data_IF_271315786175
#
_entry.id   IF_271315786175
#
_cell.length_a   1.000
_cell.length_b   1.000
_cell.length_c   1.000
_cell.angle_alpha   90.00
_cell.angle_beta   90.00
_cell.angle_gamma   90.00
#
_symmetry.space_group_name_H-M   'P 1'
#
loop_
_entity.id
_entity.type
_entity.pdbx_description
1 polymer ?
#
# COMPACT_ATOMS: atom_id res chain seq x y z
N UNK A 1 -13.58 -24.56 9.17
CA UNK A 1 -13.98 -23.40 9.54
C UNK A 1 -12.91 -22.19 9.97
N UNK A 2 -12.98 -21.14 9.08
CA UNK A 2 -11.50 -20.42 9.44
C UNK A 2 -11.91 -19.73 10.50
N UNK A 3 -10.64 -19.02 11.46
CA UNK A 3 -11.11 -17.74 12.06
C UNK A 3 -11.86 -16.61 11.73
N UNK A 4 -12.33 -16.50 10.69
CA UNK A 4 -12.77 -15.20 9.42
C UNK A 4 -14.50 -15.37 9.74
N UNK A 5 -14.96 -16.70 9.65
CA UNK A 5 -16.40 -16.73 10.06
C UNK A 5 -16.83 -16.17 11.21
N UNK A 6 -15.79 -15.85 12.08
CA UNK A 6 -15.70 -14.86 13.53
C UNK A 6 -16.24 -13.84 13.99
N UNK A 7 -15.14 -13.16 12.56
CA UNK A 7 -14.91 -11.59 12.40
C UNK A 7 -16.08 -11.11 12.35
N UNK A 8 -16.72 -9.85 13.72
CA UNK A 8 -18.17 -9.31 13.78
C UNK A 8 -17.65 -8.19 13.01
N UNK A 9 -18.32 -7.59 11.81
CA UNK A 9 -17.86 -6.72 11.06
C UNK A 9 -18.92 -5.26 11.46
N UNK A 10 -19.65 -5.51 12.43
CA UNK A 10 -20.62 -4.19 12.98
C UNK A 10 -19.34 -3.32 13.09
N UNK A 11 -18.03 -3.25 13.50
CA UNK A 11 -17.05 -2.55 13.84
C UNK A 11 -17.37 -1.46 14.58
N UNK A 12 -18.27 -1.59 15.78
CA UNK A 12 -19.46 -0.45 15.94
C UNK A 12 -18.56 0.01 17.43
N UNK A 13 -17.17 0.30 17.24
CA UNK A 13 -16.26 0.43 18.40
C UNK A 13 -15.45 0.71 18.24
N UNK A 14 -14.45 1.44 18.48
CA UNK A 14 -12.94 1.92 18.19
C UNK A 14 -12.28 0.30 19.13
N UNK A 15 -12.62 -0.11 20.02
CA UNK A 15 -11.95 -0.95 20.78
C UNK A 15 -12.36 -2.68 19.65
N UNK A 16 -13.47 -2.77 19.25
CA UNK A 16 -13.95 -4.05 18.03
C UNK A 16 -12.83 -3.57 16.62
N UNK A 17 -12.85 -2.44 16.86
CA UNK A 17 -11.40 -2.00 15.32
C UNK A 17 -10.06 -2.41 15.82
N UNK A 18 -9.74 -1.92 17.14
CA UNK A 18 -8.74 -2.03 17.38
C UNK A 18 -8.42 -3.81 17.67
N UNK A 19 -9.07 -4.37 18.61
CA UNK A 19 -8.82 -5.84 18.30
C UNK A 19 -8.67 -6.65 17.41
N UNK A 20 -9.55 -6.27 15.86
CA UNK A 20 -9.16 -6.78 14.75
C UNK A 20 -7.80 -6.42 14.28
N UNK A 21 -7.86 -4.82 13.92
CA UNK A 21 -6.19 -4.62 13.52
C UNK A 21 -5.35 -5.59 14.43
N UNK A 22 -5.32 -5.42 15.71
CA UNK A 22 -4.10 -6.33 16.66
C UNK A 22 -3.67 -7.49 16.25
N UNK A 23 -4.84 -8.45 15.08
CA UNK A 23 -4.28 -9.56 14.31
C UNK A 23 -3.42 -9.48 13.34
N UNK A 24 -3.09 -8.09 13.32
CA UNK A 24 -2.21 -7.85 11.88
C UNK A 24 -0.38 -7.66 12.99
N UNK A 25 0.22 -7.55 11.83
CA UNK A 25 1.87 -7.18 12.50
C UNK A 25 1.90 -5.70 13.03
N UNK A 26 2.40 -5.17 13.99
CA UNK A 26 2.41 -3.78 14.68
C UNK A 26 2.96 -2.84 13.02
N UNK A 27 3.60 -3.32 12.48
CA UNK A 27 3.87 -2.74 11.51
C UNK A 27 3.11 -1.66 10.31
N UNK A 28 2.10 -2.58 10.23
CA UNK A 28 0.95 -2.49 9.23
C UNK A 28 0.18 -1.01 9.83
N UNK A 29 -0.13 -0.90 11.38
CA UNK A 29 -0.60 0.01 12.15
C UNK A 29 0.20 1.42 12.10
N UNK A 30 1.42 0.85 11.99
CA UNK A 30 2.49 2.18 12.15
C UNK A 30 2.38 2.52 10.01
N UNK A 31 2.51 2.01 9.31
CA UNK A 31 2.59 2.19 7.70
C UNK A 31 1.45 2.95 7.46
N UNK A 32 0.52 2.47 8.20
CA UNK A 32 -1.04 3.37 8.10
C UNK A 32 -1.27 4.91 8.58
N UNK A 33 -0.27 4.93 9.50
CA UNK A 33 -0.42 6.20 10.18
C UNK A 33 0.91 7.22 9.19
N UNK A 34 1.58 6.24 8.87
CA UNK A 34 2.92 6.85 7.92
C UNK A 34 2.36 7.24 6.26
N UNK A 35 1.21 6.24 6.04
CA UNK A 35 0.57 7.01 4.75
C UNK A 35 -0.37 7.91 4.89
N UNK A 36 -0.85 8.01 5.98
CA UNK A 36 -1.86 9.14 6.78
C UNK A 36 -0.88 10.74 6.41
N UNK A 37 0.26 10.68 6.87
CA UNK A 37 1.17 11.66 7.05
C UNK A 37 1.68 12.18 5.83
N UNK A 38 2.18 11.22 4.93
CA UNK A 38 2.52 11.47 3.43
C UNK A 38 1.19 12.12 2.78
N UNK A 39 -0.37 11.51 2.82
CA UNK A 39 -0.78 12.73 2.25
C UNK A 39 -1.30 13.86 2.35
N UNK A 40 -1.25 14.31 3.59
CA UNK A 40 -1.25 15.52 4.13
C UNK A 40 -0.24 16.05 3.87
N UNK A 41 1.16 15.43 3.35
CA UNK A 41 2.32 16.24 2.13
C UNK A 41 1.59 16.65 0.74
N UNK A 42 1.38 15.12 0.60
CA UNK A 42 1.16 15.53 -0.65
C UNK A 42 -0.06 16.21 -1.17
N UNK A 43 -1.27 16.44 -0.01
CA UNK A 43 -2.41 17.62 -0.12
C UNK A 43 -2.03 19.05 -0.44
N UNK A 44 -0.68 18.84 -0.11
CA UNK A 44 0.19 20.52 -0.34
C UNK A 44 0.84 20.56 -1.54
N UNK A 45 1.24 19.43 -1.60
CA UNK A 45 2.12 19.70 -3.49
C UNK A 45 0.72 19.73 -3.98
N UNK A 46 -0.23 19.48 -4.59
CA UNK A 46 -1.06 19.91 -5.57
C UNK A 46 -0.84 21.45 -5.49
N UNK A 47 -0.91 22.17 -4.34
CA UNK A 47 -1.26 23.78 -4.54
C UNK A 47 -0.05 24.30 -4.76
N UNK A 48 1.07 23.54 -4.93
CA UNK A 48 2.60 24.11 -5.68
C UNK A 48 2.67 23.59 -7.46
N UNK A 49 1.55 22.94 -7.72
CA UNK A 49 1.60 22.42 -9.39
C UNK A 49 0.83 23.07 -9.63
N UNK A 50 1.55 23.78 -11.01
CA UNK A 50 0.82 24.98 -11.73
C UNK A 50 -0.37 23.72 -12.86
N UNK A 51 -0.64 23.08 -12.54
CA UNK A 51 -1.22 21.64 -13.44
C UNK A 51 -2.61 20.95 -12.19
N UNK A 52 -3.36 20.65 -12.19
CA UNK A 52 -4.43 20.02 -12.14
C UNK A 52 -3.58 18.16 -11.39
N UNK A 53 -3.82 17.85 -10.07
CA UNK A 53 -3.46 16.74 -9.66
C UNK A 53 -4.61 16.62 -8.93
N UNK A 54 -5.34 15.15 -9.27
CA UNK A 54 -6.20 14.51 -9.01
C UNK A 54 -6.12 12.75 -8.04
N UNK A 55 -5.61 13.08 -7.23
CA UNK A 55 -5.50 11.41 -6.11
C UNK A 55 -6.83 10.63 -6.54
N UNK A 56 -7.07 9.89 -6.53
CA UNK A 56 -8.04 8.68 -7.08
C UNK A 56 -8.20 8.05 -5.50
N UNK A 57 -9.10 8.42 -4.78
CA UNK A 57 -9.79 7.92 -3.18
C UNK A 57 -10.08 6.86 -3.80
N UNK A 58 -9.29 5.83 -3.92
CA UNK A 58 -9.42 3.96 -4.15
C UNK A 58 -8.19 3.57 -3.20
N UNK A 59 -8.52 1.83 -3.21
CA UNK A 59 -7.70 1.45 -2.59
C UNK A 59 -7.43 -0.31 -3.65
N UNK A 60 -6.29 -0.06 -3.88
CA UNK A 60 -6.26 -1.43 -5.10
C UNK A 60 -5.19 -1.93 -4.56
N UNK A 61 -5.52 -3.38 -5.02
CA UNK A 61 -4.68 -4.69 -4.31
C UNK A 61 -4.85 -5.23 -5.80
N UNK A 62 -3.58 -5.70 -6.31
CA UNK A 62 -3.12 -6.59 -7.30
C UNK A 62 -2.53 -8.27 -6.80
N UNK A 63 -3.07 -9.12 -7.01
CA UNK A 63 -3.17 -10.33 -6.83
C UNK A 63 -2.76 -11.00 -7.93
N UNK A 64 -1.57 -12.20 -7.18
CA UNK A 64 -0.99 -13.22 -8.00
C UNK A 64 -1.28 -14.40 -7.80
N UNK A 65 -1.55 -15.55 -8.72
CA UNK A 65 -1.72 -17.14 -8.38
C UNK A 65 -0.22 -17.51 -9.03
N UNK A 66 0.00 -19.09 -8.61
CA UNK A 66 0.85 -19.68 -9.36
C UNK A 66 1.29 -19.63 -10.77
N UNK A 67 0.23 -19.05 -11.47
CA UNK A 67 0.41 -18.71 -13.19
C UNK A 67 0.97 -16.96 -13.42
N UNK A 68 0.86 -16.83 -14.41
CA UNK A 68 1.26 -15.27 -14.98
C UNK A 68 0.14 -14.54 -14.95
N UNK A 69 -1.05 -14.50 -14.12
CA UNK A 69 -2.27 -14.17 -14.57
C UNK A 69 -2.22 -13.01 -13.37
N UNK A 70 -1.55 -12.17 -13.68
CA UNK A 70 -2.34 -10.89 -12.49
C UNK A 70 -3.87 -10.34 -12.32
N UNK A 71 -4.58 -10.05 -11.25
CA UNK A 71 -6.08 -9.96 -10.97
C UNK A 71 -5.75 -8.31 -9.71
N UNK A 72 -6.30 -7.85 -10.35
CA UNK A 72 -6.04 -6.55 -10.03
C UNK A 72 -8.06 -5.97 -9.33
N UNK A 73 -7.93 -5.33 -7.87
CA UNK A 73 -9.47 -5.27 -7.20
C UNK A 73 -9.02 -4.25 -6.88
N UNK A 74 -9.69 -3.03 -7.54
CA UNK A 74 -10.10 -1.72 -7.47
C UNK A 74 -11.31 -1.32 -6.32
N UNK A 75 -11.15 -1.21 -5.21
CA UNK A 75 -12.06 -0.47 -4.08
C UNK A 75 -12.48 0.83 -4.55
N UNK A 76 -13.43 1.03 -5.50
CA UNK A 76 -13.99 2.75 -5.59
C UNK A 76 -14.59 3.09 -4.42
N UNK A 77 -13.85 4.06 -3.72
CA UNK A 77 -14.62 4.78 -2.98
C UNK A 77 -15.23 6.12 -2.85
N UNK A 78 -15.85 6.63 -4.11
CA UNK A 78 -15.90 7.72 -4.79
C UNK A 78 -16.21 7.75 -6.31
N UNK A 79 -17.04 8.29 -7.13
CA UNK A 79 -16.89 8.10 -8.63
C UNK A 79 -16.35 9.71 -8.91
N UNK A 80 -14.95 9.28 -9.12
CA UNK A 80 -13.73 10.78 -9.46
C UNK A 80 -13.95 10.30 -10.55
N UNK A 81 -13.30 11.43 -11.18
CA UNK A 81 -12.76 11.91 -12.89
C UNK A 81 -11.71 11.28 -12.94
N UNK A 82 -11.35 10.30 -13.79
CA UNK A 82 -10.52 9.74 -14.28
C UNK A 82 -10.39 8.52 -13.65
N UNK A 83 -11.38 7.81 -12.79
CA UNK A 83 -11.10 6.15 -12.46
C UNK A 83 -11.11 5.31 -13.73
N UNK A 84 -12.11 5.39 -14.51
CA UNK A 84 -11.98 5.03 -15.74
C UNK A 84 -10.49 4.55 -16.31
N UNK A 85 -10.04 5.95 -16.49
CA UNK A 85 -8.04 5.98 -17.15
C UNK A 85 -7.64 4.58 -16.58
N UNK A 86 -7.46 4.98 -15.36
CA UNK A 86 -6.55 4.24 -14.23
C UNK A 86 -7.14 2.54 -14.14
N UNK A 87 -8.25 2.43 -14.52
CA UNK A 87 -9.00 1.00 -14.97
C UNK A 87 -8.56 0.01 -16.27
N UNK A 88 -8.47 1.48 -17.14
CA UNK A 88 -8.52 1.15 -18.67
C UNK A 88 -6.33 0.43 -19.05
N UNK A 89 -5.80 1.45 -17.85
CA UNK A 89 -4.43 1.67 -17.94
C UNK A 89 -4.08 -0.29 -17.17
N UNK A 90 -4.79 -0.63 -16.45
CA UNK A 90 -4.66 -1.58 -14.93
C UNK A 90 -5.17 -3.08 -15.79
N UNK A 91 -5.94 -2.83 -16.72
CA UNK A 91 -6.58 -4.06 -17.70
C UNK A 91 -5.62 -4.43 -19.10
N UNK A 92 -4.46 -3.47 -18.94
CA UNK A 92 -3.99 -3.86 -19.91
C UNK A 92 -2.87 -5.34 -19.52
N UNK A 93 -2.71 -5.49 -18.54
CA UNK A 93 -2.16 -6.37 -17.97
C UNK A 93 -3.03 -7.36 -16.39
N UNK A 94 -3.83 -7.18 -15.89
CA UNK A 94 -4.30 -7.53 -15.11
C UNK A 94 -6.28 -7.73 -15.49
N UNK A 95 -6.23 -8.37 -15.13
CA UNK A 95 -7.58 -8.72 -14.83
C UNK A 95 -8.56 -7.92 -13.77
N UNK A 96 -9.61 -6.99 -14.25
CA UNK A 96 -9.87 -5.44 -13.50
C UNK A 96 -11.45 -6.33 -12.88
N UNK A 97 -11.25 -6.22 -11.45
CA UNK A 97 -12.73 -5.82 -10.47
C UNK A 97 -12.64 -4.83 -10.00
N UNK A 98 -13.80 -3.73 -10.03
CA UNK A 98 -14.27 -2.82 -9.93
C UNK A 98 -14.98 -3.33 -8.47
N UNK A 99 -14.90 -2.75 -7.08
CA UNK A 99 -15.27 -3.09 -6.01
C UNK A 99 -16.09 -2.17 -5.20
N UNK A 100 -17.05 -2.61 -4.59
CA UNK A 100 -17.83 -1.59 -3.74
C UNK A 100 -17.95 -2.59 -2.51
N UNK A 101 -18.12 -1.20 -1.27
CA UNK A 101 -19.03 -1.63 -0.03
C UNK A 101 -20.18 -1.32 -0.07
N UNK A 102 -20.87 -2.67 0.37
CA UNK A 102 -22.25 -2.02 0.83
C UNK A 102 -22.30 -1.86 2.38
N UNK A 103 -22.97 -0.73 2.86
CA UNK A 103 -23.21 -0.46 4.59
C UNK A 103 -24.00 -1.09 4.85
N UNK A 104 -25.32 -1.55 3.78
CA UNK A 104 -26.64 -1.81 4.43
C UNK A 104 -26.00 -3.60 4.60
N UNK A 105 -25.89 -4.23 4.01
CA UNK A 105 -25.16 -5.78 4.24
C UNK A 105 -24.26 -6.51 4.64
N UNK A 106 -22.85 -5.20 4.85
CA UNK A 106 -21.92 -5.04 5.36
C UNK A 106 -21.01 -5.96 4.32
N UNK A 107 -20.97 -6.01 3.72
CA UNK A 107 -20.60 -7.17 2.47
C UNK A 107 -19.65 -6.27 1.46
N UNK A 108 -18.34 -6.51 0.85
CA UNK A 108 -17.90 -6.36 -0.37
C UNK A 108 -18.57 -7.04 -1.86
N UNK A 109 -18.73 -5.68 -2.75
CA UNK A 109 -19.31 -6.63 -4.00
C UNK A 109 -18.22 -6.23 -4.89
N UNK A 110 -18.09 -7.06 -6.52
CA UNK A 110 -17.57 -6.70 -7.14
C UNK A 110 -18.30 -6.70 -8.58
N UNK A 111 -17.60 -6.37 -9.39
CA UNK A 111 -17.80 -7.00 -11.03
C UNK A 111 -16.97 -6.64 -11.80
N UNK A 112 -16.46 -7.68 -12.85
CA UNK A 112 -15.68 -7.66 -13.94
C UNK A 112 -15.38 -5.69 -14.98
N UNK A 113 -14.16 -5.56 -14.88
CA UNK A 113 -13.82 -4.47 -16.18
C UNK A 113 -12.94 -4.47 -17.26
N UNK A 114 -13.24 -4.44 -18.22
CA UNK A 114 -14.11 -3.81 -18.89
C UNK A 114 -15.70 -5.07 -18.69
N UNK A 115 -16.65 -4.34 -18.24
CA UNK A 115 -17.50 -4.98 -18.23
C UNK A 115 -18.40 -5.35 -19.58
N UNK A 116 -18.36 -6.82 -19.76
CA UNK A 116 -18.53 -7.30 -21.54
C UNK A 116 -19.46 -7.72 -21.74
N UNK A 117 -20.74 -7.71 -20.65
CA UNK A 117 -21.89 -7.94 -21.12
C UNK A 117 -22.89 -7.28 -20.18
N UNK A 118 -24.20 -6.68 -21.02
CA UNK A 118 -25.04 -5.71 -20.30
C UNK A 118 -25.69 -5.97 -18.73
N UNK A 119 -25.39 -7.40 -18.68
CA UNK A 119 -25.72 -7.87 -17.21
C UNK A 119 -24.34 -8.30 -16.59
N UNK A 120 -23.04 -7.94 -16.57
CA UNK A 120 -22.68 -7.61 -15.48
C UNK A 120 -22.68 -7.15 -13.90
N UNK A 121 -23.44 -8.17 -13.58
CA UNK A 121 -24.18 -7.25 -11.76
C UNK A 121 -22.99 -7.58 -10.92
N UNK A 122 -22.99 -6.77 -10.21
CA UNK A 122 -22.13 -6.85 -9.00
C UNK A 122 -22.41 -8.26 -8.54
N UNK A 123 -21.77 -8.81 -7.89
CA UNK A 123 -21.91 -10.27 -7.16
C UNK A 123 -20.91 -10.25 -5.92
N UNK A 124 -21.10 -10.62 -4.79
CA UNK A 124 -20.39 -11.06 -3.61
C UNK A 124 -18.71 -11.32 -4.15
N UNK A 125 -17.81 -10.47 -3.29
CA UNK A 125 -16.67 -10.54 -3.40
C UNK A 125 -16.17 -11.70 -3.35
N UNK A 126 -16.19 -12.34 -2.18
CA UNK A 126 -15.94 -13.51 -1.47
C UNK A 126 -16.52 -15.04 -2.93
N UNK A 127 -17.37 -15.01 -3.29
CA UNK A 127 -17.74 -15.58 -4.13
C UNK A 127 -16.90 -15.47 -5.95
N UNK A 128 -16.52 -14.63 -5.74
CA UNK A 128 -15.82 -14.45 -6.98
C UNK A 128 -14.16 -14.82 -6.96
N UNK A 129 -13.39 -14.20 -5.26
CA UNK A 129 -12.42 -14.27 -5.37
C UNK A 129 -12.36 -16.48 -5.28
N UNK A 130 -13.47 -16.92 -4.69
CA UNK A 130 -13.09 -18.35 -4.82
C UNK A 130 -12.73 -18.80 -5.82
N UNK A 131 -13.66 -18.68 -7.00
CA UNK A 131 -13.67 -18.78 -8.15
C UNK A 131 -12.73 -19.14 -9.47
N UNK A 132 -11.78 -17.62 -8.74
CA UNK A 132 -10.40 -17.15 -9.48
C UNK A 132 -9.36 -17.60 -9.17
N UNK A 133 -9.19 -17.70 -7.76
CA UNK A 133 -8.12 -17.73 -7.00
C UNK A 133 -7.97 -19.31 -7.04
N UNK A 134 -6.77 -20.00 -7.07
CA UNK A 134 -6.42 -21.45 -7.05
C UNK A 134 -5.64 -21.93 -5.93
N UNK A 135 -5.36 -20.79 -4.99
CA UNK A 135 -4.86 -21.28 -3.16
C UNK A 135 -6.32 -21.94 -2.87
N UNK A 136 -5.58 -23.03 -2.06
CA UNK A 136 -6.64 -23.85 -1.21
C UNK A 136 -6.51 -22.38 0.01
N UNK A 137 -7.78 -22.08 0.15
CA UNK A 137 -8.21 -21.09 1.48
C UNK A 137 -7.19 -21.01 3.02
N UNK A 138 -6.13 -20.20 2.89
CA UNK A 138 -4.87 -19.73 3.65
C UNK A 138 -5.13 -18.98 4.45
N UNK A 139 -5.45 -19.55 5.65
CA UNK A 139 -6.07 -18.51 7.06
C UNK A 139 -4.65 -17.65 7.13
N UNK A 140 -5.17 -16.19 6.97
CA UNK A 140 -4.33 -15.22 7.43
C UNK A 140 -3.94 -15.60 9.23
N UNK A 141 -2.51 -16.11 9.17
CA UNK A 141 -2.31 -16.38 10.45
C UNK A 141 -1.05 -15.48 10.97
N UNK A 142 -1.19 -14.20 11.29
CA UNK A 142 0.70 -13.59 12.21
C UNK A 142 1.39 -13.71 12.89
N UNK A 143 2.53 -14.27 13.23
CA UNK A 143 3.33 -15.06 14.34
C UNK A 143 3.33 -13.53 15.46
N UNK A 144 2.91 -14.54 16.32
CA UNK A 144 2.61 -13.40 17.43
C UNK A 144 4.37 -12.49 18.00
N UNK A 145 5.52 -13.00 17.54
CA UNK A 145 6.65 -12.22 17.65
C UNK A 145 6.72 -11.31 16.78
N UNK A 146 6.22 -11.19 15.75
CA UNK A 146 6.15 -9.99 15.24
C UNK A 146 4.89 -9.20 15.54
N UNK A 147 3.99 -9.08 16.36
CA UNK A 147 3.44 -9.08 17.03
C UNK A 147 3.58 -7.61 18.60
N UNK A 148 3.35 -6.45 18.23
CA UNK A 148 3.56 -5.33 19.40
C UNK A 148 2.12 -4.26 20.04
N UNK A 149 1.78 -5.10 20.66
CA UNK A 149 0.26 -3.98 21.25
C UNK A 149 1.17 -2.92 21.50
N UNK A 150 1.66 -2.86 22.20
CA UNK A 150 2.15 -0.90 23.06
C UNK A 150 2.22 -0.25 21.57
N UNK A 151 3.00 -0.57 20.55
CA UNK A 151 3.18 -0.05 19.15
C UNK A 151 1.64 -0.29 18.49
N UNK A 152 1.38 -1.07 18.78
CA UNK A 152 -0.33 -0.72 17.74
C UNK A 152 -1.10 0.04 18.52
N UNK A 153 -1.27 0.09 19.84
CA UNK A 153 -2.25 1.14 20.57
C UNK A 153 -1.60 2.62 20.44
N UNK A 154 -0.25 2.91 20.60
CA UNK A 154 0.33 3.76 19.93
C UNK A 154 -0.15 4.57 18.65
N UNK A 155 -0.11 3.63 17.63
CA UNK A 155 -0.18 3.97 16.24
C UNK A 155 -2.12 4.36 16.27
N UNK A 156 -2.27 3.44 16.51
CA UNK A 156 -3.97 3.35 16.85
C UNK A 156 -5.11 4.50 17.50
N UNK A 157 -4.29 4.45 18.93
CA UNK A 157 -5.40 5.82 19.32
C UNK A 157 -4.12 7.28 19.56
N UNK A 158 -3.08 6.94 19.04
CA UNK A 158 -2.62 7.78 19.06
C UNK A 158 -2.61 8.94 17.61
N UNK A 159 -3.12 8.17 16.63
CA UNK A 159 -3.48 9.22 15.79
C UNK A 159 -4.61 8.28 14.72
N UNK A 160 -4.35 7.47 14.09
CA UNK A 160 -5.34 6.72 13.47
C UNK A 160 -6.71 6.64 13.64
N UNK A 161 -6.80 6.59 15.05
CA UNK A 161 -8.99 6.62 15.51
C UNK A 161 -9.05 8.16 15.36
N UNK A 162 -7.80 9.33 15.95
CA UNK A 162 -8.41 10.64 15.96
C UNK A 162 -8.29 11.15 14.75
N UNK A 163 -7.60 11.16 13.52
CA UNK A 163 -7.54 11.44 12.19
C UNK A 163 -8.77 11.17 11.78
N UNK A 164 -9.02 9.76 11.63
CA UNK A 164 -10.56 9.75 10.93
C UNK A 164 -11.43 9.48 11.57
N UNK A 165 -11.40 9.51 13.15
CA UNK A 165 -12.85 9.98 13.29
C UNK A 165 -13.64 8.89 13.35
N UNK A 166 -14.98 9.39 13.41
CA UNK A 166 -16.42 8.51 12.86
C UNK A 166 -15.94 7.95 11.28
N UNK A 167 -14.76 7.77 11.21
CA UNK A 167 -15.05 7.13 9.65
C UNK A 167 -13.89 5.60 9.85
N UNK A 168 -12.82 5.63 11.01
CA UNK A 168 -12.11 4.70 11.56
C UNK A 168 -12.61 3.42 10.96
N UNK A 169 -13.79 2.71 10.97
CA UNK A 169 -14.21 1.65 10.21
C UNK A 169 -13.69 1.70 8.27
N UNK A 170 -14.23 2.66 8.40
CA UNK A 170 -14.30 2.85 6.68
C UNK A 170 -12.36 2.94 5.91
N UNK A 171 -12.38 3.90 6.81
CA UNK A 171 -10.89 4.64 6.44
C UNK A 171 -9.68 3.40 7.13
N UNK A 172 -9.90 2.30 7.78
CA UNK A 172 -8.66 1.38 8.43
C UNK A 172 -9.42 0.19 9.02
N UNK A 173 -10.29 -0.21 8.99
CA UNK A 173 -10.86 -1.59 9.68
C UNK A 173 -11.02 -2.71 8.18
N UNK A 174 -12.16 -1.39 7.21
CA UNK A 174 -12.35 -2.27 5.61
C UNK A 174 -11.21 -2.76 5.28
N UNK A 175 -10.09 -1.88 5.22
CA UNK A 175 -9.23 -2.10 3.79
C UNK A 175 -8.60 -3.21 4.64
N UNK A 176 -8.31 -3.52 5.49
CA UNK A 176 -7.44 -4.80 6.32
C UNK A 176 -8.61 -5.83 6.25
N UNK A 177 -9.63 -5.83 6.15
CA UNK A 177 -10.52 -7.00 6.28
C UNK A 177 -11.03 -7.36 4.58
N UNK A 178 -10.82 -6.31 3.94
CA UNK A 178 -10.67 -7.05 2.44
C UNK A 178 -9.36 -7.05 2.23
N UNK A 179 -8.52 -7.12 2.14
CA UNK A 179 -7.38 -8.01 1.89
C UNK A 179 -6.62 -8.74 2.58
N UNK A 180 -7.06 -8.36 3.93
CA UNK A 180 -6.63 -9.65 4.77
C UNK A 180 -7.71 -11.20 4.77
N UNK A 181 -8.71 -10.66 4.70
CA UNK A 181 -9.51 -11.92 4.96
C UNK A 181 -10.45 -12.11 4.01
N UNK A 182 -10.23 -11.60 2.65
CA UNK A 182 -11.12 -11.57 1.55
C UNK A 182 -10.30 -12.00 0.32
N UNK A 183 -9.31 -10.99 0.23
CA UNK A 183 -8.68 -11.22 -1.38
C UNK A 183 -7.43 -12.38 -0.67
N UNK A 184 -6.61 -11.23 0.05
CA UNK A 184 -5.33 -12.72 0.57
C UNK A 184 -5.44 -14.24 0.72
N UNK A 185 -6.57 -14.56 1.03
CA UNK A 185 -6.66 -16.11 1.51
C UNK A 185 -6.98 -17.10 0.28
N UNK A 186 -6.76 -16.32 -0.89
CA UNK A 186 -7.00 -17.17 -2.32
C UNK A 186 -5.97 -17.05 -3.02
N UNK A 187 -5.27 -16.14 -2.58
CA UNK A 187 -3.78 -16.24 -4.10
C UNK A 187 -2.45 -15.76 -3.01
N UNK A 188 -1.65 -16.47 -3.98
CA UNK A 188 -0.02 -16.52 -3.54
C UNK A 188 0.76 -15.15 -3.28
N UNK A 189 0.36 -14.42 -3.56
CA UNK A 189 1.05 -13.13 -3.56
C UNK A 189 -0.28 -12.04 -3.88
N UNK A 190 -0.33 -10.96 -2.82
CA UNK A 190 -1.00 -9.82 -2.72
C UNK A 190 -0.23 -8.79 -2.60
N UNK A 191 -0.23 -7.33 -3.57
CA UNK A 191 0.13 -6.28 -3.05
C UNK A 191 -0.57 -5.13 -3.06
N UNK A 192 -0.61 -4.45 -1.98
CA UNK A 192 -1.35 -3.00 -1.98
C UNK A 192 -0.81 -1.88 -2.71
N UNK A 193 -1.19 -0.89 -3.91
CA UNK A 193 -0.43 0.00 -4.19
C UNK A 193 -1.45 1.29 -3.47
N UNK A 194 -0.30 2.19 -3.06
CA UNK A 194 -0.13 3.18 -2.36
C UNK A 194 -1.21 4.29 -2.41
N UNK A 195 -0.47 5.03 -3.42
CA UNK A 195 -1.63 6.33 -4.42
C UNK A 195 -1.37 6.29 -5.88
N UNK A 196 -2.90 6.23 -6.07
CA UNK A 196 -2.56 6.38 -7.60
C UNK A 196 -3.21 8.24 -7.87
N UNK A 197 -2.36 8.93 -8.37
CA UNK A 197 -2.55 10.31 -8.86
C UNK A 197 -3.06 10.64 -10.72
N UNK A 198 -3.89 11.54 -10.79
CA UNK A 198 -3.70 11.58 -12.22
C UNK A 198 -3.09 13.00 -12.37
N UNK A 199 -2.35 13.53 -13.24
CA UNK A 199 -1.48 14.61 -13.44
C UNK A 199 -1.42 14.76 -15.20
N UNK A 200 -2.46 16.05 -15.10
CA UNK A 200 -2.69 15.93 -16.55
C UNK A 200 -3.83 14.45 -17.30
N UNK A 201 -2.93 13.96 -18.28
CA UNK A 201 -2.91 12.68 -19.13
C UNK A 201 -2.61 11.82 -18.63
N UNK A 202 -1.17 11.35 -17.41
CA UNK A 202 -0.62 10.80 -16.86
C UNK A 202 -0.88 10.30 -15.39
N UNK A 203 -1.03 8.80 -15.27
CA UNK A 203 -1.42 8.00 -14.09
C UNK A 203 0.27 7.65 -13.50
N UNK A 204 0.14 8.46 -12.29
CA UNK A 204 1.46 8.39 -11.27
C UNK A 204 1.22 7.84 -10.19
N UNK A 205 2.22 6.27 -9.91
CA UNK A 205 1.67 5.64 -8.81
C UNK A 205 2.98 6.23 -8.11
N UNK A 206 2.46 6.45 -6.75
CA UNK A 206 3.56 6.70 -5.65
C UNK A 206 3.18 5.66 -4.72
N UNK A 207 4.52 4.78 -4.76
CA UNK A 207 5.00 3.85 -3.15
C UNK A 207 5.15 4.73 -2.39
N UNK A 208 5.35 4.46 -1.06
CA UNK A 208 5.87 5.28 0.04
C UNK A 208 6.22 4.77 1.31
N UNK A 209 7.11 4.47 1.63
CA UNK A 209 7.55 3.69 2.58
C UNK A 209 8.64 4.17 4.16
N UNK A 210 8.87 3.92 4.89
CA UNK A 210 8.90 4.63 5.97
C UNK A 210 10.78 3.53 5.63
N UNK A 211 12.21 3.63 6.45
CA UNK A 211 12.95 2.58 6.21
C UNK A 211 14.30 3.26 6.78
N UNK A 212 15.39 2.34 7.33
CA UNK A 212 16.40 2.73 7.83
C UNK A 212 17.20 2.46 6.51
N UNK A 213 17.78 2.67 6.28
CA UNK A 213 19.31 2.43 5.07
C UNK A 213 19.79 1.62 5.67
N UNK A 214 20.53 -0.01 5.14
CA UNK A 214 21.06 -0.96 5.90
C UNK A 214 23.10 -0.44 5.24
N UNK A 215 23.76 -1.07 5.85
CA UNK A 215 24.88 -0.73 5.96
C UNK A 215 25.99 -0.34 6.80
N UNK A 216 26.86 -0.93 7.20
CA UNK A 216 28.03 -0.52 8.44
C UNK A 216 28.56 0.83 7.82
N UNK A 217 28.24 2.07 9.03
CA UNK A 217 28.99 3.48 8.81
C UNK A 217 28.56 4.10 7.75
N UNK A 218 27.87 3.97 6.43
CA UNK A 218 27.41 4.79 5.52
C UNK A 218 25.59 4.11 5.14
N UNK A 219 25.07 5.19 4.69
CA UNK A 219 23.48 5.32 3.92
C UNK A 219 23.72 4.33 2.59
N UNK A 220 23.92 2.84 2.76
CA UNK A 220 24.56 2.08 1.62
C UNK A 220 23.07 1.71 0.51
N UNK A 221 22.18 1.68 0.95
CA UNK A 221 20.86 0.79 0.37
C UNK A 221 19.44 0.85 1.07
N UNK A 222 18.61 0.38 0.66
CA UNK A 222 17.57 -0.10 0.58
C UNK A 222 16.45 -1.62 -0.13
N UNK A 223 15.92 -1.91 0.52
CA UNK A 223 15.61 -3.17 -0.09
C UNK A 223 14.48 -3.24 -0.70
N UNK A 224 14.16 -3.20 -1.61
CA UNK A 224 12.79 -3.79 -2.30
C UNK A 224 12.02 -4.87 -2.73
N UNK A 225 11.35 -5.34 -2.08
CA UNK A 225 10.83 -6.61 -2.22
C UNK A 225 10.53 -7.40 -4.09
N UNK A 226 11.15 -8.52 -4.49
CA UNK A 226 11.80 -9.02 -5.68
C UNK A 226 10.18 -9.11 -5.92
N UNK A 227 8.86 -9.60 -5.48
CA UNK A 227 7.49 -9.67 -6.49
C UNK A 227 6.80 -8.27 -6.46
N UNK A 228 7.26 -7.14 -5.10
CA UNK A 228 7.28 -5.47 -5.67
C UNK A 228 7.63 -5.55 -6.79
N UNK A 229 8.89 -5.32 -6.85
CA UNK A 229 9.65 -5.37 -8.05
C UNK A 229 9.11 -5.64 -9.44
N UNK A 230 9.20 -6.69 -9.40
CA UNK A 230 8.25 -7.44 -10.65
C UNK A 230 6.68 -6.46 -10.87
N UNK A 231 5.99 -6.58 -9.78
CA UNK A 231 4.52 -5.29 -10.00
C UNK A 231 4.52 -4.26 -10.65
N UNK A 232 5.84 -3.30 -10.08
CA UNK A 232 6.72 -2.58 -10.79
C UNK A 232 6.69 -2.39 -12.13
N UNK A 233 7.17 -3.34 -12.30
CA UNK A 233 7.73 -3.73 -14.25
C UNK A 233 6.49 -3.76 -14.96
N UNK A 234 5.36 -4.59 -13.94
CA UNK A 234 4.31 -4.92 -14.70
C UNK A 234 3.22 -3.69 -15.00
N UNK A 235 3.23 -2.47 -13.69
CA UNK A 235 2.32 -1.15 -13.78
C UNK A 235 2.87 -0.69 -14.40
N UNK A 236 4.15 -0.50 -15.03
CA UNK A 236 5.17 0.55 -15.75
C UNK A 236 4.45 0.05 -17.55
N UNK A 237 4.74 -0.87 -17.76
CA UNK A 237 3.71 -1.69 -19.19
C UNK A 237 2.30 -1.16 -18.98
N UNK A 238 1.57 -1.10 -18.19
CA UNK A 238 0.01 -0.58 -18.07
C UNK A 238 0.30 0.77 -18.65
N UNK A 239 1.91 1.27 -18.68
CA UNK A 239 2.10 3.22 -19.33
C UNK A 239 1.78 3.78 -17.90
N UNK A 240 1.99 3.25 -16.75
CA UNK A 240 2.15 4.17 -15.34
C UNK A 240 3.10 4.96 -14.93
N UNK A 241 3.60 5.37 -14.31
CA UNK A 241 4.64 5.96 -14.30
C UNK A 241 5.11 5.41 -12.22
N UNK A 242 5.89 5.27 -11.49
CA UNK A 242 5.96 4.36 -10.30
C UNK A 242 6.67 5.40 -10.02
N UNK A 243 6.92 6.65 -8.52
CA UNK A 243 7.39 7.37 -7.86
C UNK A 243 7.66 6.96 -6.53
N UNK A 244 8.88 5.71 -6.58
CA UNK A 244 9.45 5.30 -5.15
C UNK A 244 9.73 5.93 -4.16
N UNK A 245 9.19 6.12 -3.00
CA UNK A 245 9.69 7.25 -1.89
C UNK A 245 9.38 6.45 -0.50
N UNK A 246 11.14 6.71 -0.05
CA UNK A 246 11.57 6.28 1.70
C UNK A 246 11.27 7.49 2.14
N UNK A 247 10.79 7.57 3.54
CA UNK A 247 11.16 7.95 4.52
C UNK A 247 11.88 7.77 5.55
N UNK A 248 13.31 8.45 5.10
CA UNK A 248 14.70 7.47 5.90
C UNK A 248 14.24 8.06 7.51
N UNK A 249 14.15 7.65 8.77
CA UNK A 249 13.64 7.74 9.98
C UNK A 249 15.56 8.46 10.40
N UNK A 250 15.67 9.30 11.17
CA UNK A 250 16.76 9.95 11.67
C UNK A 250 17.37 8.81 13.07
N UNK A 251 16.16 8.19 13.47
CA UNK A 251 17.32 7.26 14.56
C UNK A 251 16.77 6.07 13.85
N UNK A 252 17.96 4.93 14.08
CA UNK A 252 18.10 3.73 13.48
C UNK A 252 18.08 2.67 14.90
N UNK A 253 16.93 2.86 15.35
CA UNK A 253 16.30 1.66 16.16
C UNK A 253 15.34 1.17 15.97
N UNK A 254 15.56 -0.69 15.43
CA UNK A 254 14.10 -1.15 15.46
C UNK A 254 13.11 -1.00 16.51
N UNK A 255 13.59 -0.67 17.41
CA UNK A 255 12.69 -0.43 19.04
C UNK A 255 12.16 0.30 18.97
N UNK A 256 12.57 1.41 18.10
CA UNK A 256 11.42 2.67 17.80
C UNK A 256 10.73 2.82 16.80
N UNK A 257 9.46 2.65 17.13
CA UNK A 257 7.87 2.58 15.75
C UNK A 257 8.04 3.63 15.31
N UNK A 258 7.36 3.95 14.26
CA UNK A 258 7.72 5.69 13.16
C UNK A 258 6.56 6.24 13.44
N UNK A 259 5.73 6.08 14.71
CA UNK A 259 4.73 6.81 15.53
C UNK A 259 5.52 8.11 16.12
N UNK A 260 7.00 8.25 17.02
CA UNK A 260 7.70 9.74 17.62
C UNK A 260 7.99 10.22 16.14
N UNK A 261 7.77 10.33 15.08
CA UNK A 261 7.95 11.34 14.20
C UNK A 261 6.46 12.23 14.07
N UNK A 262 5.43 11.64 15.14
CA UNK A 262 4.61 12.87 14.79
C UNK A 262 4.33 13.52 16.19
N UNK A 263 5.06 13.09 17.54
CA UNK A 263 5.20 13.77 18.23
C UNK A 263 6.81 14.55 18.84
N UNK A 264 7.76 13.96 18.20
CA UNK A 264 8.73 14.30 18.13
C UNK A 264 9.28 15.22 17.03
N UNK A 265 9.28 16.89 17.21
CA UNK A 265 8.75 18.33 16.10
C UNK A 265 11.02 17.63 15.40
N UNK A 266 11.62 17.85 16.42
CA UNK A 266 13.58 17.71 15.94
C UNK A 266 13.55 16.03 15.02
N UNK A 267 12.94 15.12 15.75
CA UNK A 267 13.09 14.04 14.59
C UNK A 267 12.38 14.26 13.48
N UNK A 268 11.27 14.66 13.52
CA UNK A 268 10.41 15.23 11.93
C UNK A 268 11.32 15.99 11.11
N UNK A 269 12.04 17.14 11.69
CA UNK A 269 12.87 18.03 11.09
C UNK A 269 14.26 17.56 10.00
N UNK A 270 14.49 16.71 11.24
CA UNK A 270 15.57 15.70 10.21
C UNK A 270 15.65 14.32 9.91
N UNK A 271 14.50 14.25 9.58
CA UNK A 271 13.89 12.69 8.32
C UNK A 271 14.02 13.08 7.35
N UNK A 272 14.71 12.09 6.34
CA UNK A 272 14.69 12.62 5.09
C UNK A 272 13.70 12.18 4.16
N UNK A 273 13.35 12.63 3.13
CA UNK A 273 12.52 11.86 2.43
C UNK A 273 13.40 11.43 0.71
N UNK A 274 13.67 10.47 0.41
CA UNK A 274 14.21 9.61 -1.00
C UNK A 274 13.26 9.77 -1.66
N UNK A 275 13.52 10.06 -2.98
CA UNK A 275 12.68 9.77 -4.13
C UNK A 275 13.26 9.35 -5.08
N UNK A 276 12.60 7.82 -6.26
CA UNK A 276 13.30 7.78 -7.21
C UNK A 276 12.10 6.84 -8.12
N UNK A 277 12.12 8.08 -9.56
CA UNK A 277 11.38 6.98 -10.41
C UNK A 277 12.08 5.92 -11.15
N UNK A 278 10.70 5.27 -11.31
CA UNK A 278 11.09 3.11 -11.22
C UNK A 278 10.76 3.62 -12.98
N UNK A 279 11.72 3.57 -13.83
CA UNK A 279 11.22 3.49 -15.42
C UNK A 279 11.74 2.23 -15.49
N UNK A 280 10.98 1.95 -16.96
CA UNK A 280 11.51 0.45 -17.46
C UNK A 280 12.91 -0.33 -16.92
N UNK A 281 13.78 1.07 -17.62
CA UNK A 281 15.09 0.39 -17.81
C UNK A 281 15.84 0.19 -16.06
N UNK A 282 15.48 1.33 -15.55
CA UNK A 282 15.54 0.97 -14.08
C UNK A 282 15.38 -0.32 -13.48
N UNK A 283 14.01 -0.45 -13.58
CA UNK A 283 13.36 -1.60 -12.77
C UNK A 283 13.98 -2.94 -13.06
N UNK A 284 14.36 -3.17 -14.96
CA UNK A 284 15.21 -4.14 -15.28
C UNK A 284 16.44 -4.36 -14.70
N UNK A 285 16.94 -3.53 -14.25
CA UNK A 285 18.81 -2.87 -14.11
C UNK A 285 17.87 -3.73 -12.22
N UNK A 286 17.35 -3.72 -11.68
CA UNK A 286 17.24 -3.78 -10.14
C UNK A 286 16.58 -5.48 -10.71
N UNK A 287 15.89 -5.83 -11.02
CA UNK A 287 15.49 -7.22 -10.98
C UNK A 287 16.81 -8.24 -11.66
N UNK A 288 17.61 -7.82 -12.04
CA UNK A 288 18.61 -8.59 -12.64
C UNK A 288 19.91 -8.16 -11.34
N UNK A 289 19.77 -7.71 -10.43
CA UNK A 289 20.65 -7.53 -8.84
C UNK A 289 20.41 -9.05 -8.27
N UNK A 290 21.87 -9.23 -7.41
CA UNK A 290 21.43 -10.70 -6.80
C UNK A 290 20.81 -10.46 -5.78
N UNK A 291 19.40 -11.19 -5.84
CA UNK A 291 18.41 -11.29 -4.18
C UNK A 291 19.20 -11.19 -3.27
N UNK A 292 18.66 -10.98 -2.36
CA UNK A 292 19.44 -10.82 -0.76
C UNK A 292 18.10 -11.36 -0.06
N UNK A 293 18.14 -12.42 0.97
CA UNK A 293 17.41 -12.89 2.31
C UNK A 293 16.98 -11.69 3.04
N UNK A 294 15.86 -11.32 3.71
CA UNK A 294 15.25 -10.38 4.43
C UNK A 294 15.24 -11.08 5.82
N UNK A 295 15.29 -10.52 6.70
CA UNK A 295 14.93 -10.77 7.74
C UNK A 295 13.25 -11.21 7.98
N UNK A 296 13.47 -12.39 9.30
CA UNK A 296 11.92 -12.90 8.81
C UNK A 296 11.25 -11.87 9.58
N UNK A 297 10.71 -10.94 10.60
CA UNK A 297 10.40 -9.82 10.77
C UNK A 297 10.16 -9.28 9.37
N UNK A 298 10.53 -9.43 8.12
CA UNK A 298 10.02 -8.56 7.02
C UNK A 298 9.26 -9.08 6.68
N UNK A 299 8.30 -10.16 6.45
CA UNK A 299 7.11 -11.09 6.01
C UNK A 299 6.31 -10.63 6.78
N UNK A 300 5.02 -9.94 5.94
CA UNK A 300 3.60 -10.06 6.52
C UNK A 300 3.22 -10.32 7.54
N UNK A 301 3.54 -11.80 7.82
CA UNK A 301 2.81 -12.75 8.71
C UNK A 301 4.31 -13.30 9.50
N UNK A 302 5.34 -12.96 9.20
CA UNK A 302 6.71 -13.38 9.92
C UNK A 302 6.66 -15.06 9.79
N UNK A 303 6.45 -15.91 9.19
CA UNK A 303 6.33 -17.21 9.20
C UNK A 303 7.17 -17.64 7.82
N UNK A 304 7.52 -16.51 6.73
CA UNK A 304 7.57 -16.41 5.04
C UNK A 304 9.55 -16.18 4.95
N UNK A 305 10.45 -16.92 4.68
CA UNK A 305 11.56 -15.81 4.07
C UNK A 305 11.14 -15.17 2.73
N UNK A 306 11.53 -13.55 2.63
CA UNK A 306 10.95 -12.68 1.92
C UNK A 306 12.43 -12.38 0.94
N UNK A 307 12.57 -12.60 -0.05
CA UNK A 307 14.28 -11.94 -1.24
C UNK A 307 13.56 -10.24 -1.58
N UNK A 308 15.00 -9.79 -1.38
CA UNK A 308 14.63 -8.45 -1.56
C UNK A 308 16.35 -7.82 -2.56
N UNK A 309 15.67 -6.95 -3.56
CA UNK A 309 16.71 -6.49 -4.52
C UNK A 309 17.38 -5.37 -3.48
N UNK A 310 18.33 -4.64 -3.61
CA UNK A 310 19.12 -3.34 -3.41
C UNK A 310 18.87 -2.40 -4.18
N UNK A 311 18.22 -1.32 -3.57
CA UNK A 311 18.19 0.06 -4.02
C UNK A 311 19.17 1.03 -3.59
N UNK A 312 20.16 1.18 -4.40
CA UNK A 312 21.15 2.40 -3.65
C UNK A 312 21.48 3.93 -3.48
N UNK A 313 21.50 4.41 -2.26
CA UNK A 313 20.71 5.44 -2.04
C UNK A 313 21.50 6.83 -3.05
N UNK A 314 22.51 6.51 -3.99
CA UNK A 314 23.22 7.69 -4.72
C UNK A 314 21.96 7.46 -6.01
N UNK A 315 20.74 6.73 -6.03
CA UNK A 315 19.71 6.68 -6.87
C UNK A 315 18.61 7.25 -6.57
N UNK A 316 18.83 7.57 -5.55
CA UNK A 316 17.84 8.92 -4.98
C UNK A 316 17.70 9.87 -5.29
N UNK A 317 16.89 10.94 -5.37
CA UNK A 317 16.95 12.19 -4.96
C UNK A 317 16.45 12.68 -3.88
N UNK A 318 17.37 13.51 -2.85
CA UNK A 318 17.35 13.43 -1.43
C UNK A 318 16.60 15.01 -1.05
N UNK A 319 15.27 15.30 -0.37
CA UNK A 319 15.12 16.05 0.42
C UNK A 319 14.97 16.34 1.83
N UNK A 320 14.70 17.36 2.70
CA UNK A 320 14.64 17.12 4.06
C UNK A 320 13.33 17.27 4.09
N UNK A 321 12.22 16.59 4.58
CA UNK A 321 11.15 16.38 5.12
C UNK A 321 10.02 17.74 5.15
N UNK A 322 10.80 18.53 5.48
CA UNK A 322 10.27 19.78 5.68
C UNK A 322 10.42 20.65 4.60
N UNK A 323 10.98 20.39 3.56
CA UNK A 323 11.14 21.05 2.34
C UNK A 323 10.37 19.89 1.29
N UNK A 324 9.74 18.94 1.62
CA UNK A 324 9.54 18.00 0.43
C UNK A 324 8.24 18.38 -0.50
N UNK A 325 8.15 19.69 0.01
CA UNK A 325 6.35 20.01 -1.25
C UNK A 325 7.19 21.04 -1.72
N UNK A 326 8.58 21.74 -2.05
CA UNK A 326 9.22 22.50 -2.67
C UNK A 326 9.89 21.53 -4.03
N UNK A 327 10.45 20.35 -3.25
CA UNK A 327 11.54 19.97 -4.01
C UNK A 327 10.80 18.72 -5.10
N UNK A 328 9.42 18.18 -4.60
CA UNK A 328 8.44 17.67 -5.31
C UNK A 328 7.41 17.78 -6.51
N UNK A 329 7.66 19.39 -5.96
CA UNK A 329 6.68 20.28 -7.38
C UNK A 329 8.05 20.26 -8.76
N UNK A 330 8.85 20.03 -8.24
CA UNK A 330 10.01 20.04 -9.76
C UNK A 330 10.42 18.92 -10.13
N UNK A 331 10.01 17.52 -9.48
CA UNK A 331 10.19 16.59 -9.77
C UNK A 331 8.89 15.81 -10.76
N UNK A 332 7.98 16.39 -10.07
CA UNK A 332 6.38 15.86 -10.20
C UNK A 332 5.77 16.56 -11.50
N UNK A 333 6.70 18.11 -12.14
CA UNK A 333 6.83 19.03 -13.44
C UNK A 333 7.28 18.32 -14.29
N UNK A 334 8.72 17.19 -13.87
CA UNK A 334 9.00 16.60 -14.74
C UNK A 334 8.71 15.24 -15.56
N UNK A 335 7.41 14.34 -14.51
CA UNK A 335 6.56 13.43 -14.58
C UNK A 335 5.65 14.36 -15.51
#
# INVERSE_FOLDING_TARGET
MSNFDKVDLSFETLEQIFKFLSLDKHTIAEGMVFEDIFDQVMGRVSRYLDREVVTLNIETFVAKDSGDKLVAFVWDRGAEVGLRRYLRALAIKCEVYVVVWDSSENIFYAKPYPSVAKEDKYAPLIDIVSKIGSASLREHKVNDSVRDQARQLGAFYGHLSNVHAGRTKERVALTRYLVNCIIQPWFSGVWNIDRVLLVDEKIIILEAKHKYPFGKGEWSGFGLNDGEAALIGELIDCGMRVLHTIIVKPYWNKNIGSAYLLSNLNARDNAHVLGVELSRLYIDKVLKRKSRAAPAETSINGNSKVYYKTLYVDEFFRCQYCQMSKEWRRKLLRL
#
